data_IF_848349765134
#
_entry.id   IF_848349765134
#
_cell.length_a   1.000
_cell.length_b   1.000
_cell.length_c   1.000
_cell.angle_alpha   90.00
_cell.angle_beta   90.00
_cell.angle_gamma   90.00
#
_symmetry.space_group_name_H-M   'P 1'
#
loop_
_entity.id
_entity.type
_entity.pdbx_description
1 polymer ?
#
# COMPACT_ATOMS: atom_id res chain seq x y z
N UNK A 1 4.68 -63.98 -4.62
CA UNK A 1 4.72 -62.96 -3.11
C UNK A 1 5.37 -61.77 -2.89
N UNK A 2 5.40 -60.64 -3.79
CA UNK A 2 5.59 -59.62 -3.82
C UNK A 2 6.22 -58.78 -3.32
N UNK A 3 7.04 -58.54 -2.55
CA UNK A 3 7.24 -57.17 -1.68
C UNK A 3 7.08 -56.11 -2.01
N UNK A 4 6.78 -55.42 -1.61
CA UNK A 4 6.03 -54.02 -2.19
C UNK A 4 7.56 -53.33 -1.27
N UNK A 5 8.34 -52.58 -1.36
CA UNK A 5 9.34 -51.57 -0.93
C UNK A 5 8.18 -49.99 -0.95
N UNK A 6 7.72 -50.22 0.51
CA UNK A 6 7.58 -48.71 0.45
C UNK A 6 8.17 -47.64 0.14
N UNK A 7 8.59 -46.87 -0.86
CA UNK A 7 9.48 -45.48 -0.70
C UNK A 7 8.85 -44.66 0.02
N UNK A 8 8.95 -44.26 1.18
CA UNK A 8 8.55 -42.71 2.20
C UNK A 8 8.92 -41.71 1.64
N UNK A 9 8.25 -41.02 0.79
CA UNK A 9 8.46 -39.95 0.00
C UNK A 9 7.92 -39.23 0.55
N UNK A 10 8.25 -38.59 1.90
CA UNK A 10 7.48 -37.65 2.46
C UNK A 10 7.75 -36.45 1.94
N UNK A 11 7.39 -35.53 1.12
CA UNK A 11 7.50 -34.19 0.65
C UNK A 11 7.95 -33.17 2.01
N UNK A 12 8.35 -32.00 1.67
CA UNK A 12 8.91 -31.20 3.06
C UNK A 12 7.53 -30.42 2.66
N UNK A 13 6.65 -30.83 3.84
CA UNK A 13 5.22 -29.19 3.67
C UNK A 13 6.09 -28.56 4.38
N UNK A 14 6.88 -27.90 3.56
CA UNK A 14 7.55 -26.36 4.44
C UNK A 14 6.19 -25.21 4.97
N UNK A 15 5.56 -25.06 5.58
CA UNK A 15 4.72 -24.37 6.34
C UNK A 15 5.84 -23.43 6.96
N UNK A 16 5.95 -22.28 6.22
CA UNK A 16 6.65 -21.55 7.04
C UNK A 16 6.42 -20.53 7.91
N UNK A 17 7.43 -20.74 9.21
CA UNK A 17 6.79 -20.19 10.53
C UNK A 17 6.66 -18.77 10.22
N UNK A 18 5.56 -18.82 10.89
CA UNK A 18 4.33 -18.00 11.28
C UNK A 18 4.85 -16.62 12.17
N UNK A 19 5.77 -15.88 10.75
CA UNK A 19 6.13 -14.44 10.85
C UNK A 19 6.43 -13.81 12.20
N UNK A 20 7.92 -13.49 13.28
CA UNK A 20 7.90 -13.11 14.13
C UNK A 20 7.57 -11.82 14.31
N UNK A 21 8.05 -10.89 13.19
CA UNK A 21 7.33 -9.89 13.02
C UNK A 21 6.05 -9.50 13.47
N UNK A 22 5.02 -9.97 13.23
CA UNK A 22 3.77 -9.61 13.00
C UNK A 22 3.38 -9.84 14.81
N UNK A 23 4.21 -10.75 15.75
CA UNK A 23 4.19 -10.71 16.82
C UNK A 23 4.93 -9.55 17.59
N UNK A 24 5.94 -9.32 17.38
CA UNK A 24 6.76 -7.90 17.81
C UNK A 24 5.79 -6.72 18.43
N UNK A 25 6.43 -6.60 19.47
CA UNK A 25 5.71 -5.39 20.00
C UNK A 25 5.61 -3.81 20.15
N UNK A 26 6.54 -3.63 19.16
CA UNK A 26 6.31 -2.48 19.01
C UNK A 26 6.21 -2.16 17.74
N UNK A 27 5.97 -3.01 16.51
CA UNK A 27 5.10 -3.46 14.96
C UNK A 27 3.92 -3.28 15.48
N UNK A 28 3.26 -4.52 16.60
CA UNK A 28 1.88 -3.64 16.78
C UNK A 28 1.68 -2.57 17.61
N UNK A 29 2.13 -1.98 18.87
CA UNK A 29 2.12 -0.85 19.24
C UNK A 29 2.27 0.27 17.73
N UNK A 30 2.82 0.77 17.02
CA UNK A 30 2.79 1.16 15.67
C UNK A 30 1.98 1.07 15.19
N UNK A 31 1.33 -0.18 14.55
CA UNK A 31 0.08 -0.68 13.61
C UNK A 31 -1.07 0.39 14.36
N UNK A 32 -1.35 0.26 15.73
CA UNK A 32 -2.60 0.33 16.43
C UNK A 32 -2.44 2.29 16.58
N UNK A 33 -1.15 2.83 16.74
CA UNK A 33 -1.32 3.93 16.42
C UNK A 33 -1.22 5.04 15.05
N UNK A 34 -0.68 4.25 14.52
CA UNK A 34 -1.20 4.58 12.58
C UNK A 34 -2.62 4.70 12.78
N UNK A 35 -3.35 3.53 13.30
CA UNK A 35 -5.01 3.24 13.29
C UNK A 35 -5.75 4.45 13.77
N UNK A 36 -4.95 4.96 14.61
CA UNK A 36 -5.35 5.85 16.01
C UNK A 36 -5.55 7.33 15.00
N UNK A 37 -3.93 7.88 14.70
CA UNK A 37 -3.60 8.87 14.03
C UNK A 37 -4.54 9.15 12.70
N UNK A 38 -4.79 7.66 11.76
CA UNK A 38 -5.89 7.76 10.62
C UNK A 38 -6.82 8.30 10.72
N UNK A 39 -7.60 7.91 11.81
CA UNK A 39 -9.38 7.83 12.16
C UNK A 39 -9.08 9.06 12.92
N UNK A 40 -8.32 9.59 13.78
CA UNK A 40 -8.81 10.95 14.15
C UNK A 40 -8.26 11.75 13.04
N UNK A 41 -7.51 11.84 12.19
CA UNK A 41 -7.59 13.02 11.46
C UNK A 41 -8.57 12.52 10.14
N UNK A 42 -9.14 11.66 9.58
CA UNK A 42 -11.02 11.28 9.30
C UNK A 42 -12.05 12.08 9.70
N UNK A 43 -11.74 12.16 11.05
CA UNK A 43 -13.08 12.72 12.00
C UNK A 43 -12.88 14.19 12.40
N UNK A 44 -11.72 14.40 12.41
CA UNK A 44 -11.82 16.12 12.54
C UNK A 44 -11.67 17.58 10.79
N UNK A 45 -12.60 18.06 11.31
CA UNK A 45 -13.45 19.08 10.14
C UNK A 45 -11.61 19.75 9.73
N UNK A 46 -11.85 20.17 8.44
CA UNK A 46 -10.46 21.30 7.66
C UNK A 46 -10.66 22.54 9.05
N UNK A 47 -9.47 23.00 9.48
CA UNK A 47 -8.90 24.15 9.93
C UNK A 47 -9.84 25.14 9.30
N UNK A 48 -10.78 25.91 10.12
CA UNK A 48 -11.78 27.02 9.82
C UNK A 48 -10.32 28.39 9.62
N UNK A 49 -9.27 28.28 9.47
CA UNK A 49 -8.28 29.48 9.48
C UNK A 49 -7.72 29.36 8.08
N UNK A 50 -7.80 29.19 6.95
CA UNK A 50 -7.08 29.59 5.67
C UNK A 50 -6.14 30.41 6.17
N UNK A 51 -5.10 30.68 6.16
CA UNK A 51 -4.17 32.05 5.80
C UNK A 51 -4.44 32.33 4.52
N UNK A 52 -4.63 33.70 4.17
CA UNK A 52 -4.40 34.21 2.50
C UNK A 52 -3.62 33.92 1.84
N UNK A 53 -3.19 32.92 0.45
CA UNK A 53 -1.87 33.04 0.03
C UNK A 53 -1.24 34.56 -0.45
N UNK A 54 -0.33 34.46 0.26
CA UNK A 54 0.35 35.59 0.01
C UNK A 54 1.34 35.20 -1.23
N UNK A 55 1.20 35.98 -1.91
CA UNK A 55 1.52 35.73 -3.13
C UNK A 55 3.40 36.27 -3.14
N UNK A 56 4.43 35.00 -2.91
CA UNK A 56 5.52 35.18 -3.15
C UNK A 56 6.56 34.28 -3.33
N UNK A 57 7.62 34.18 -4.31
CA UNK A 57 8.86 33.42 -4.40
C UNK A 57 8.35 32.18 -5.27
N UNK A 58 8.79 32.18 -6.24
CA UNK A 58 9.10 30.66 -7.31
C UNK A 58 10.34 29.68 -6.40
N UNK A 59 10.79 30.22 -5.16
CA UNK A 59 11.66 28.99 -4.94
C UNK A 59 11.34 27.87 -3.93
N UNK A 60 12.06 26.88 -3.89
CA UNK A 60 11.77 25.84 -2.61
C UNK A 60 11.57 26.59 -1.10
N UNK A 61 10.81 26.14 -0.73
CA UNK A 61 10.69 26.68 0.71
C UNK A 61 11.71 26.36 1.41
N UNK A 62 12.59 26.74 2.76
CA UNK A 62 13.51 26.04 3.75
C UNK A 62 12.88 25.00 4.16
N UNK A 63 11.57 24.60 4.64
CA UNK A 63 11.01 23.55 4.84
C UNK A 63 11.38 22.61 3.75
N UNK A 64 11.24 22.46 2.84
CA UNK A 64 10.95 21.98 1.27
C UNK A 64 12.89 20.73 1.59
N UNK A 65 13.72 22.29 1.56
CA UNK A 65 15.47 22.14 1.19
C UNK A 65 15.47 21.60 2.73
N UNK A 66 14.96 21.44 3.56
CA UNK A 66 15.44 20.90 4.72
C UNK A 66 14.56 19.28 4.71
N UNK A 67 13.95 18.86 4.36
CA UNK A 67 13.29 17.78 4.24
C UNK A 67 13.70 17.06 2.49
N UNK A 68 14.69 18.43 2.07
CA UNK A 68 15.13 16.96 0.79
C UNK A 68 16.42 16.46 1.43
N UNK A 69 17.23 17.72 1.99
CA UNK A 69 18.17 17.18 2.75
C UNK A 69 18.38 15.58 3.94
N UNK A 70 16.96 16.19 4.56
CA UNK A 70 16.91 14.76 5.70
C UNK A 70 16.65 12.81 4.62
N UNK A 71 16.60 13.60 3.09
CA UNK A 71 16.22 12.26 2.40
C UNK A 71 17.15 12.20 1.87
N UNK A 72 18.44 13.07 1.68
CA UNK A 72 19.34 12.68 0.92
C UNK A 72 20.35 11.81 1.74
N UNK A 73 20.37 12.11 2.97
CA UNK A 73 21.37 11.82 4.15
C UNK A 73 20.32 10.47 4.37
N UNK A 74 19.10 10.19 4.59
CA UNK A 74 18.81 8.89 4.72
C UNK A 74 19.34 7.64 3.74
N UNK A 75 19.41 8.46 2.47
CA UNK A 75 19.77 7.36 1.45
C UNK A 75 21.42 7.16 1.00
N UNK A 76 21.99 8.13 1.73
CA UNK A 76 23.58 7.98 1.95
C UNK A 76 24.14 6.44 2.19
N UNK A 77 22.95 5.87 3.24
CA UNK A 77 23.24 4.50 3.54
C UNK A 77 22.67 3.49 2.39
N UNK A 78 24.08 2.16 1.94
CA UNK A 78 24.23 1.64 0.77
C UNK A 78 22.75 0.66 1.03
N UNK A 79 22.37 0.38 2.19
CA UNK A 79 21.36 -0.65 2.69
C UNK A 79 19.65 0.25 2.13
N UNK A 80 19.55 1.41 2.38
CA UNK A 80 18.35 2.14 2.00
C UNK A 80 18.33 2.39 0.63
N UNK A 81 19.60 2.84 -0.26
CA UNK A 81 19.37 2.48 -1.70
C UNK A 81 19.39 1.57 -2.17
N UNK A 82 19.64 0.06 -1.63
CA UNK A 82 19.35 -0.75 -2.43
C UNK A 82 17.77 -1.42 -1.66
N UNK A 83 16.88 -0.65 -1.51
CA UNK A 83 15.78 -1.20 -0.71
C UNK A 83 14.84 0.11 -1.64
N UNK A 84 15.27 1.15 -1.92
CA UNK A 84 14.62 1.86 -3.15
C UNK A 84 14.66 1.71 -4.49
N UNK A 85 15.92 1.07 -4.65
CA UNK A 85 16.47 0.60 -6.18
C UNK A 85 15.38 -0.33 -6.53
N UNK A 86 15.21 -1.73 -5.25
CA UNK A 86 14.33 -2.74 -5.25
C UNK A 86 12.80 -2.30 -5.37
N UNK A 87 12.70 -0.95 -5.08
CA UNK A 87 10.97 -0.20 -4.67
C UNK A 87 10.75 0.05 -6.32
N UNK A 88 11.37 0.49 -7.24
CA UNK A 88 11.28 1.35 -8.66
C UNK A 88 11.35 -0.65 -8.87
N UNK A 89 11.71 -1.43 -8.84
CA UNK A 89 12.51 -2.27 -9.77
C UNK A 89 11.27 -3.24 -9.60
N UNK A 90 10.99 -3.67 -8.38
CA UNK A 90 9.90 -4.78 -8.16
C UNK A 90 8.62 -4.64 -7.52
N UNK A 91 8.83 -3.69 -6.59
CA UNK A 91 8.08 -2.94 -5.66
C UNK A 91 6.73 -2.00 -6.64
N UNK A 92 6.90 -0.98 -6.98
CA UNK A 92 6.40 -0.15 -7.89
C UNK A 92 5.54 -0.86 -9.38
N UNK A 93 6.11 -1.45 -10.13
CA UNK A 93 5.29 -2.06 -10.98
C UNK A 93 3.96 -2.55 -10.43
N UNK A 94 3.95 -3.50 -9.20
CA UNK A 94 3.00 -4.03 -8.36
C UNK A 94 1.39 -3.24 -8.25
N UNK A 95 2.31 -2.33 -7.45
CA UNK A 95 1.32 -1.57 -7.21
C UNK A 95 0.89 -0.43 -8.62
N UNK A 96 1.17 -0.08 -10.12
CA UNK A 96 0.51 0.65 -11.04
C UNK A 96 0.60 -0.71 -11.86
N UNK A 97 -0.39 -1.93 -11.27
CA UNK A 97 -0.72 -2.96 -12.66
C UNK A 97 -2.09 -1.92 -13.40
N UNK A 98 -2.46 -1.70 -12.72
CA UNK A 98 -3.73 -1.17 -13.50
C UNK A 98 -3.80 0.82 -13.74
N UNK A 99 -2.67 1.47 -13.73
CA UNK A 99 -1.76 3.00 -13.90
C UNK A 99 -1.08 2.89 -15.00
N UNK A 100 -1.21 3.29 -16.33
CA UNK A 100 -0.40 3.19 -17.47
C UNK A 100 0.36 4.63 -17.37
N UNK A 101 0.22 5.44 -16.39
CA UNK A 101 1.07 6.47 -15.72
C UNK A 101 2.00 6.54 -15.08
N UNK A 102 2.47 4.70 -14.75
CA UNK A 102 3.43 4.27 -13.24
C UNK A 102 3.60 5.64 -12.16
N UNK A 103 2.14 5.81 -11.47
CA UNK A 103 2.41 6.52 -10.57
C UNK A 103 3.07 6.33 -9.21
N UNK A 104 3.10 5.08 -8.92
CA UNK A 104 3.73 4.02 -8.10
C UNK A 104 5.68 4.53 -8.63
N UNK A 105 5.83 4.16 -9.50
CA UNK A 105 6.94 4.25 -10.54
C UNK A 105 7.86 5.30 -10.16
N UNK A 106 6.97 6.62 -11.21
CA UNK A 106 7.40 7.75 -11.28
C UNK A 106 6.96 8.57 -10.62
N UNK A 107 5.98 9.27 -9.77
CA UNK A 107 5.74 9.85 -9.16
C UNK A 107 5.89 10.33 -7.72
N UNK A 108 5.21 8.41 -6.93
CA UNK A 108 6.06 8.73 -5.57
C UNK A 108 7.41 8.78 -5.10
N UNK A 109 8.30 8.33 -6.44
CA UNK A 109 10.08 8.33 -6.03
C UNK A 109 10.45 9.75 -6.09
N UNK A 110 9.63 10.52 -7.44
CA UNK A 110 10.01 12.23 -6.98
C UNK A 110 9.32 12.74 -5.92
N UNK A 111 8.31 12.68 -5.39
CA UNK A 111 7.74 13.33 -4.46
C UNK A 111 7.98 12.52 -2.81
N UNK A 112 8.72 11.68 -2.77
CA UNK A 112 9.90 10.99 -1.87
C UNK A 112 11.17 11.89 -1.62
N UNK A 113 11.44 12.54 -2.67
CA UNK A 113 12.98 13.21 -2.50
C UNK A 113 12.74 14.52 -1.38
N UNK A 114 10.91 14.92 -1.40
CA UNK A 114 10.86 16.25 -0.56
C UNK A 114 10.05 16.07 0.32
N UNK A 115 9.86 14.54 0.65
CA UNK A 115 8.62 13.71 1.76
C UNK A 115 9.21 12.86 2.55
N UNK A 116 10.09 13.13 3.47
CA UNK A 116 10.79 11.92 4.53
C UNK A 116 9.92 10.59 4.74
N UNK A 117 8.62 11.62 5.15
CA UNK A 117 7.70 10.38 5.81
C UNK A 117 7.21 9.02 4.48
N UNK A 118 7.38 9.82 3.43
CA UNK A 118 6.76 9.12 1.98
C UNK A 118 7.83 8.08 1.49
N UNK A 119 9.43 8.79 1.55
CA UNK A 119 10.34 8.27 1.37
C UNK A 119 10.99 6.83 2.58
N UNK A 120 10.19 6.71 4.16
CA UNK A 120 10.41 6.62 4.69
C UNK A 120 9.62 4.64 4.29
N UNK A 121 7.95 5.20 4.28
CA UNK A 121 7.28 4.24 3.88
C UNK A 121 7.51 3.49 2.18
N UNK A 122 7.75 4.05 1.46
CA UNK A 122 8.47 3.07 -0.02
C UNK A 122 9.98 2.49 0.80
N UNK A 123 10.69 2.95 1.67
CA UNK A 123 11.66 1.73 1.93
C UNK A 123 11.27 0.98 3.33
N UNK A 124 10.21 1.21 3.66
CA UNK A 124 9.64 -0.26 4.82
C UNK A 124 9.01 -0.85 4.11
N UNK A 125 8.35 -0.85 2.95
CA UNK A 125 7.53 -1.80 1.66
C UNK A 125 8.62 -2.23 0.99
N UNK A 126 9.46 -2.17 0.84
CA UNK A 126 10.51 -2.89 -0.27
C UNK A 126 11.61 -3.43 0.83
N UNK A 127 11.83 -3.23 2.10
CA UNK A 127 12.51 -3.76 2.55
C UNK A 127 11.41 -5.05 3.24
N UNK A 128 10.31 -4.81 3.50
CA UNK A 128 9.15 -6.16 3.82
C UNK A 128 9.45 -6.79 2.70
N UNK A 129 9.53 -6.71 1.29
CA UNK A 129 8.99 -7.58 0.43
C UNK A 129 10.77 -8.42 0.28
N UNK A 130 11.28 -7.81 0.44
CA UNK A 130 12.70 -8.41 0.54
C UNK A 130 13.03 -9.58 1.58
N UNK A 131 12.39 -9.13 2.76
CA UNK A 131 12.44 -9.78 4.03
C UNK A 131 11.85 -11.28 3.61
N UNK A 132 10.34 -11.14 3.01
CA UNK A 132 9.71 -11.63 2.38
C UNK A 132 10.23 -12.67 1.47
N UNK A 133 10.94 -12.58 0.71
CA UNK A 133 11.49 -12.83 -0.94
C UNK A 133 12.65 -14.15 -0.60
N UNK A 134 13.40 -13.70 -0.08
CA UNK A 134 14.77 -14.28 0.40
C UNK A 134 14.85 -15.05 1.54
N UNK A 135 13.60 -14.88 2.88
CA UNK A 135 13.64 -15.91 4.09
C UNK A 135 14.83 -15.03 4.50
N UNK A 136 15.51 -14.16 4.56
CA UNK A 136 16.41 -14.03 5.65
C UNK A 136 15.99 -13.56 6.80
N UNK A 137 16.19 -14.48 7.64
CA UNK A 137 15.62 -14.41 9.20
C UNK A 137 16.33 -13.12 9.98
N UNK A 138 16.76 -12.64 9.77
CA UNK A 138 17.52 -12.00 10.92
C UNK A 138 17.67 -10.24 10.34
N UNK A 139 16.98 -9.57 9.23
CA UNK A 139 17.11 -8.20 9.06
C UNK A 139 15.52 -7.85 9.56
N UNK A 140 15.36 -6.35 10.79
CA UNK A 140 13.77 -6.52 10.84
C UNK A 140 14.15 -4.99 10.51
N UNK A 141 14.59 -4.73 9.02
CA UNK A 141 14.99 -3.56 8.34
C UNK A 141 13.52 -2.59 8.25
N UNK A 142 13.06 -3.29 7.74
CA UNK A 142 11.59 -2.74 7.42
C UNK A 142 10.54 -2.44 8.69
N UNK A 143 10.70 -2.72 9.77
CA UNK A 143 11.12 -2.14 11.16
C UNK A 143 10.84 -1.11 11.32
N UNK A 144 12.01 -0.61 11.54
CA UNK A 144 12.53 0.48 11.77
C UNK A 144 12.27 1.34 10.69
N UNK A 145 12.51 1.04 9.82
CA UNK A 145 11.67 2.09 8.53
C UNK A 145 10.20 2.17 8.91
N UNK A 146 9.26 1.43 9.25
CA UNK A 146 8.01 1.49 9.49
C UNK A 146 7.94 2.85 10.64
N UNK A 147 8.38 2.39 11.48
CA UNK A 147 8.42 2.95 12.75
C UNK A 147 8.23 4.58 12.14
N UNK A 148 9.84 4.84 11.72
CA UNK A 148 10.23 6.49 11.39
C UNK A 148 9.43 6.78 10.25
N UNK A 149 8.75 6.18 9.69
CA UNK A 149 7.43 6.46 8.37
C UNK A 149 6.54 7.34 9.33
N UNK A 150 5.68 6.33 10.64
CA UNK A 150 4.43 6.78 11.34
C UNK A 150 5.09 8.12 11.76
N UNK A 151 6.32 8.20 12.53
CA UNK A 151 6.95 9.25 12.85
C UNK A 151 6.86 10.45 12.41
N UNK A 152 7.42 10.35 11.20
CA UNK A 152 7.37 11.27 10.54
C UNK A 152 5.52 12.09 9.95
N UNK A 153 5.04 10.89 9.47
CA UNK A 153 3.48 10.53 9.15
C UNK A 153 2.67 12.04 10.08
N UNK A 154 3.13 11.88 11.27
CA UNK A 154 2.50 12.23 12.25
C UNK A 154 1.82 14.02 12.02
N UNK A 155 2.83 15.00 12.12
CA UNK A 155 2.62 16.14 11.82
C UNK A 155 1.75 16.49 10.22
N UNK A 156 1.93 15.67 9.57
CA UNK A 156 1.34 15.50 8.32
C UNK A 156 -0.34 15.41 8.04
N UNK A 157 -0.57 14.46 9.22
CA UNK A 157 -1.88 14.62 9.48
C UNK A 157 -2.63 15.43 10.38
N UNK A 158 -1.77 16.22 11.17
CA UNK A 158 -2.62 17.55 11.74
C UNK A 158 -2.34 17.92 10.84
N UNK A 159 -1.44 18.35 9.98
CA UNK A 159 -1.61 19.64 8.77
C UNK A 159 -2.50 19.00 7.96
N UNK A 160 -3.36 17.83 7.34
CA UNK A 160 -3.90 17.18 6.62
C UNK A 160 -3.51 17.45 5.43
N UNK A 161 -1.91 17.20 5.23
CA UNK A 161 -1.48 17.47 3.76
C UNK A 161 -2.07 16.68 3.24
N UNK A 162 -2.21 16.13 1.82
CA UNK A 162 -2.77 15.26 0.96
C UNK A 162 -1.63 14.21 0.74
N UNK A 163 0.38 14.40 0.93
CA UNK A 163 0.81 13.32 0.77
C UNK A 163 0.67 12.47 2.26
N UNK A 164 0.10 12.61 2.95
CA UNK A 164 -0.75 11.76 3.71
C UNK A 164 -1.32 10.25 3.30
N UNK A 165 -1.67 10.53 2.40
CA UNK A 165 -2.59 9.71 1.69
C UNK A 165 -1.66 8.53 0.89
N UNK A 166 -0.96 8.75 0.27
CA UNK A 166 0.13 7.64 -0.38
C UNK A 166 0.78 7.30 0.84
N UNK A 167 1.80 7.64 1.28
CA UNK A 167 2.16 7.74 2.72
C UNK A 167 0.65 6.64 3.23
N UNK A 168 0.11 6.74 3.40
CA UNK A 168 -0.96 5.69 4.54
C UNK A 168 -1.34 4.23 3.64
N UNK A 169 -1.44 4.64 1.96
CA UNK A 169 -1.66 3.40 1.53
C UNK A 169 -0.51 2.55 0.87
N UNK A 170 0.62 3.10 1.00
CA UNK A 170 1.94 2.31 0.83
C UNK A 170 2.05 1.42 2.25
N UNK A 171 2.00 2.34 3.54
CA UNK A 171 1.94 1.57 4.99
C UNK A 171 0.44 0.52 5.07
N UNK A 172 -0.63 0.69 4.47
CA UNK A 172 -1.44 -0.47 4.13
C UNK A 172 -1.17 -1.35 3.05
N UNK A 173 -0.29 -1.33 2.39
CA UNK A 173 0.38 -2.49 1.33
C UNK A 173 1.62 -3.65 2.14
N UNK A 174 2.18 -2.50 3.22
CA UNK A 174 2.69 -3.04 3.87
C UNK A 174 3.01 -3.86 4.78
N UNK A 175 1.43 -3.96 5.81
CA UNK A 175 0.51 -4.70 6.42
C UNK A 175 0.12 -5.65 6.04
N UNK A 176 -0.64 -5.44 4.77
CA UNK A 176 -1.49 -7.08 4.42
C UNK A 176 -0.17 -8.10 4.03
N UNK A 177 1.18 -7.72 3.85
CA UNK A 177 2.38 -8.63 3.20
C UNK A 177 2.62 -8.88 4.42
N UNK A 178 2.64 -8.73 6.29
CA UNK A 178 3.11 -8.72 7.58
C UNK A 178 1.68 -10.05 8.06
N UNK A 179 0.34 -8.97 7.93
CA UNK A 179 -0.51 -9.77 9.12
C UNK A 179 -1.63 -10.62 8.70
N UNK A 180 -2.31 -10.61 9.55
CA UNK A 180 -3.41 -11.74 8.95
C UNK A 180 -4.82 -10.95 8.40
N UNK A 181 -5.45 -11.93 7.83
CA UNK A 181 -6.32 -11.35 6.87
C UNK A 181 -7.70 -10.17 8.01
N UNK A 182 -7.09 -10.64 9.00
CA UNK A 182 -8.59 -9.39 9.75
C UNK A 182 -7.66 -8.62 10.68
N UNK A 183 -6.37 -8.37 10.70
CA UNK A 183 -6.12 -6.98 10.67
C UNK A 183 -5.51 -6.07 10.08
N UNK A 184 -5.45 -6.65 8.84
CA UNK A 184 -5.21 -5.58 7.73
C UNK A 184 -6.25 -4.90 7.42
N UNK A 185 -7.56 -5.65 7.70
CA UNK A 185 -8.76 -5.14 7.42
C UNK A 185 -8.84 -3.77 8.09
N UNK A 186 -8.46 -3.54 9.64
CA UNK A 186 -9.02 -2.62 10.40
C UNK A 186 -7.83 -1.05 9.44
N UNK A 187 -6.86 -1.70 8.63
CA UNK A 187 -6.14 -0.76 8.03
C UNK A 187 -6.69 0.16 6.92
N UNK A 188 -7.72 -1.03 6.07
CA UNK A 188 -8.17 -0.90 5.03
C UNK A 188 -9.95 0.35 5.43
N UNK A 189 -10.23 0.33 6.48
CA UNK A 189 -11.36 1.02 7.13
C UNK A 189 -10.65 2.19 7.35
N UNK A 190 -9.38 2.86 7.66
CA UNK A 190 -8.74 3.82 8.39
C UNK A 190 -8.58 4.85 6.89
N UNK A 191 -7.89 3.99 6.23
CA UNK A 191 -7.43 4.42 4.40
C UNK A 191 -8.41 4.92 3.61
N UNK A 192 -10.15 4.35 3.89
CA UNK A 192 -11.13 4.33 3.08
C UNK A 192 -11.62 5.74 4.38
N UNK A 193 -11.72 5.87 5.14
CA UNK A 193 -12.22 7.12 6.28
C UNK A 193 -11.20 8.06 5.82
N UNK A 194 -9.67 8.17 5.33
CA UNK A 194 -9.60 9.51 4.86
C UNK A 194 -9.46 9.76 3.74
N UNK A 195 -9.87 8.61 2.64
CA UNK A 195 -10.53 9.22 1.27
C UNK A 195 -11.85 10.02 1.05
N UNK A 196 -12.77 9.72 2.22
CA UNK A 196 -13.95 10.19 2.22
C UNK A 196 -13.92 11.58 2.77
N UNK A 197 -12.76 11.28 3.82
CA UNK A 197 -12.49 13.16 4.50
C UNK A 197 -12.02 13.71 3.82
N UNK A 198 -11.05 13.30 2.72
CA UNK A 198 -10.63 14.50 1.61
C UNK A 198 -11.18 14.61 -0.03
N UNK A 199 -12.13 14.10 0.09
CA UNK A 199 -12.56 13.41 -1.19
C UNK A 199 -11.90 12.92 -2.62
N UNK A 200 -11.08 12.13 -2.35
CA UNK A 200 -10.25 11.01 -3.18
C UNK A 200 -11.02 9.81 -3.48
N UNK A 201 -11.22 10.11 -4.99
CA UNK A 201 -11.96 9.30 -5.59
C UNK A 201 -11.48 8.50 -6.70
N UNK A 202 -12.06 7.72 -7.44
CA UNK A 202 -11.39 7.32 -8.85
C UNK A 202 -10.64 8.36 -10.08
N UNK A 203 -11.84 9.59 -9.74
CA UNK A 203 -11.50 10.71 -11.04
C UNK A 203 -11.07 11.63 -10.90
N UNK A 204 -10.05 11.62 -8.85
CA UNK A 204 -9.36 12.98 -8.38
C UNK A 204 -8.25 13.20 -9.16
N UNK A 205 -8.10 12.68 -10.48
CA UNK A 205 -6.62 12.94 -11.57
C UNK A 205 -5.24 12.74 -10.55
N UNK A 206 -4.17 12.33 -11.19
CA UNK A 206 -2.82 12.50 -10.92
C UNK A 206 -2.57 11.00 -9.78
N UNK A 207 -1.69 11.51 -8.82
CA UNK A 207 -1.45 10.44 -7.89
C UNK A 207 -2.28 10.07 -7.13
N UNK A 208 -3.58 10.99 -6.65
CA UNK A 208 -4.28 10.60 -6.00
C UNK A 208 -5.47 9.41 -6.30
N UNK A 209 -6.05 9.56 -7.63
CA UNK A 209 -6.82 8.53 -8.46
C UNK A 209 -5.71 6.80 -8.43
N UNK A 210 -4.68 7.31 -8.89
CA UNK A 210 -3.89 5.93 -9.04
C UNK A 210 -3.94 5.49 -7.60
N UNK A 211 -3.80 6.35 -6.40
CA UNK A 211 -3.60 5.37 -5.29
C UNK A 211 -4.42 4.99 -4.58
N UNK A 212 -5.85 5.86 -4.89
CA UNK A 212 -7.63 5.44 -4.91
C UNK A 212 -7.53 3.79 -5.95
N UNK A 213 -7.32 3.75 -6.82
CA UNK A 213 -7.02 2.25 -7.42
C UNK A 213 -6.11 1.71 -7.32
N UNK A 214 -5.30 2.13 -6.45
CA UNK A 214 -4.22 0.87 -6.11
C UNK A 214 -4.92 0.42 -4.37
N UNK A 215 -5.44 1.29 -3.31
CA UNK A 215 -6.56 0.69 -2.71
C UNK A 215 -7.99 0.20 -3.10
N UNK A 216 -8.49 0.43 -4.02
CA UNK A 216 -9.62 -0.32 -4.40
C UNK A 216 -9.06 -2.05 -4.72
N UNK A 217 -8.30 -2.05 -5.11
CA UNK A 217 -7.89 -3.40 -5.72
C UNK A 217 -7.47 -4.33 -4.26
N UNK A 218 -6.86 -2.98 -2.86
CA UNK A 218 -6.65 -4.55 -1.97
C UNK A 218 -8.17 -4.49 -1.51
N UNK A 219 -8.95 -3.42 -1.30
CA UNK A 219 -10.37 -3.66 -0.79
C UNK A 219 -10.91 -5.26 -1.38
N UNK A 220 -10.88 -4.74 -3.03
CA UNK A 220 -11.77 -5.97 -3.56
C UNK A 220 -10.63 -7.26 -3.19
N UNK A 221 -9.59 -7.90 -2.80
CA UNK A 221 -8.97 -8.67 -2.28
C UNK A 221 -9.76 -8.88 -0.38
N UNK A 222 -10.29 -8.31 -0.28
CA UNK A 222 -11.28 -8.82 1.32
C UNK A 222 -12.05 -9.12 1.00
N UNK A 223 -13.32 -8.88 0.57
CA UNK A 223 -14.21 -9.54 -0.14
C UNK A 223 -14.41 -11.30 -0.70
N UNK A 224 -13.52 -11.28 -1.08
CA UNK A 224 -13.04 -12.67 -1.50
C UNK A 224 -12.80 -13.54 -0.85
N UNK A 225 -12.16 -13.38 0.40
CA UNK A 225 -11.61 -14.26 1.48
C UNK A 225 -12.29 -14.70 2.33
N UNK A 226 -13.95 -14.48 2.64
CA UNK A 226 -15.05 -14.55 3.14
C UNK A 226 -16.23 -14.62 2.38
N UNK A 227 -17.00 -16.25 2.52
CA UNK A 227 -18.45 -16.31 2.10
C UNK A 227 -19.27 -15.32 2.56
N UNK A 228 -19.32 -14.26 2.38
CA UNK A 228 -20.15 -13.01 3.64
C UNK A 228 -20.40 -12.13 1.94
N UNK A 229 -21.69 -11.60 2.03
CA UNK A 229 -22.50 -11.16 1.13
C UNK A 229 -22.45 -9.72 1.89
N UNK A 230 -22.01 -8.52 1.66
CA UNK A 230 -21.94 -7.24 2.52
C UNK A 230 -21.14 -6.46 1.40
N UNK A 231 -21.95 -5.49 0.71
CA UNK A 231 -21.95 -4.93 -0.63
C UNK A 231 -21.74 -4.08 -1.25
N UNK A 232 -21.65 -4.23 -2.62
CA UNK A 232 -20.67 -3.61 -3.66
C UNK A 232 -21.71 -2.60 -3.85
N UNK A 233 -22.70 -2.06 -2.84
CA UNK A 233 -23.65 -0.86 -3.60
C UNK A 233 -23.15 0.46 -2.84
N UNK A 234 -21.56 0.42 -1.96
CA UNK A 234 -20.82 1.68 -2.11
C UNK A 234 -20.23 2.11 -3.34
N UNK A 235 -19.95 0.78 -4.02
CA UNK A 235 -19.17 0.99 -5.47
C UNK A 235 -20.68 1.35 -6.40
N UNK A 236 -21.12 0.71 -6.58
CA UNK A 236 -22.52 1.07 -7.25
C UNK A 236 -22.90 2.23 -6.88
N UNK A 237 -23.14 3.20 -5.93
CA UNK A 237 -23.48 4.60 -5.61
C UNK A 237 -22.43 6.07 -6.04
N UNK A 238 -20.96 5.16 -6.16
CA UNK A 238 -20.31 5.82 -6.93
C UNK A 238 -20.48 5.58 -8.60
N UNK A 239 -20.62 4.54 -9.00
CA UNK A 239 -20.90 3.90 -10.19
C UNK A 239 -22.08 4.75 -10.98
N UNK A 240 -23.61 4.81 -10.15
CA UNK A 240 -24.58 5.21 -9.87
C UNK A 240 -24.88 6.90 -10.53
N UNK A 241 -23.78 7.93 -9.45
CA UNK A 241 -23.45 8.94 -10.26
C UNK A 241 -22.69 8.98 -11.89
N UNK A 242 -21.82 7.76 -12.10
CA UNK A 242 -20.93 8.16 -13.17
C UNK A 242 -22.11 7.93 -14.22
N UNK A 243 -23.73 6.95 -14.22
CA UNK A 243 -24.40 6.65 -15.05
C UNK A 243 -25.09 7.74 -15.90
N UNK A 244 -24.97 8.98 -15.68
CA UNK A 244 -25.32 10.23 -16.41
C UNK A 244 -24.07 11.07 -17.14
N UNK A 245 -22.88 10.78 -16.62
CA UNK A 245 -22.04 10.96 -17.19
C UNK A 245 -20.76 10.38 -18.47
N UNK A 246 -21.09 9.43 -18.23
CA UNK A 246 -20.57 7.86 -19.25
C UNK A 246 -21.40 8.23 -20.68
N UNK A 247 -20.68 8.84 -21.16
CA UNK A 247 -20.33 9.32 -22.67
C UNK A 247 -19.13 9.66 -22.91
N UNK A 248 -17.65 9.34 -23.20
CA UNK A 248 -16.64 8.81 -23.45
C UNK A 248 -15.31 7.84 -22.63
N UNK A 249 -15.33 7.16 -23.81
CA UNK A 249 -14.04 5.72 -23.20
C UNK A 249 -13.12 6.44 -22.74
N UNK A 250 -12.30 6.00 -21.73
CA UNK A 250 -11.00 4.76 -22.11
C UNK A 250 -10.44 4.50 -20.64
N UNK A 251 -11.13 4.29 -19.52
CA UNK A 251 -10.77 3.78 -18.31
C UNK A 251 -11.58 3.07 -17.86
N UNK A 252 -12.63 3.02 -18.19
CA UNK A 252 -13.61 2.01 -17.68
C UNK A 252 -13.37 0.65 -17.94
N UNK A 253 -12.87 0.23 -19.15
CA UNK A 253 -12.57 -1.18 -19.37
C UNK A 253 -11.50 -1.70 -18.32
N UNK A 254 -10.34 -1.02 -17.85
CA UNK A 254 -9.58 -1.86 -16.77
C UNK A 254 -10.24 -2.22 -15.99
N UNK A 255 -10.83 -1.18 -14.99
CA UNK A 255 -11.49 -1.62 -13.90
C UNK A 255 -12.25 -3.10 -14.29
N UNK A 256 -13.38 -2.73 -14.87
CA UNK A 256 -13.84 -3.81 -15.48
C UNK A 256 -13.63 -5.17 -15.73
N UNK A 257 -12.15 -5.38 -16.23
CA UNK A 257 -11.23 -5.86 -16.55
C UNK A 257 -10.66 -7.08 -15.57
N UNK A 258 -10.42 -5.81 -14.43
CA UNK A 258 -10.18 -6.45 -12.89
C UNK A 258 -10.69 -6.95 -12.52
N UNK A 259 -12.01 -6.95 -12.20
CA UNK A 259 -13.56 -7.44 -11.86
C UNK A 259 -13.53 -8.60 -11.96
N UNK A 260 -13.05 -8.81 -13.81
CA UNK A 260 -13.62 -9.89 -14.49
C UNK A 260 -12.58 -11.07 -14.13
N UNK A 261 -11.32 -10.57 -14.19
CA UNK A 261 -9.93 -11.26 -14.01
C UNK A 261 -10.07 -11.82 -12.63
N UNK A 262 -10.10 -10.94 -11.77
CA UNK A 262 -10.02 -11.60 -10.29
C UNK A 262 -11.38 -12.34 -9.75
N UNK A 263 -12.77 -12.58 -10.81
CA UNK A 263 -13.16 -13.07 -10.76
C UNK A 263 -13.39 -14.31 -11.09
N UNK A 264 -12.46 -14.46 -12.25
CA UNK A 264 -11.85 -16.09 -13.44
C UNK A 264 -11.59 -16.70 -12.47
N UNK A 265 -10.18 -15.62 -11.66
CA UNK A 265 -8.91 -16.66 -11.04
C UNK A 265 -9.85 -17.37 -9.78
N UNK A 266 -11.16 -16.68 -9.40
CA UNK A 266 -11.84 -17.27 -7.96
C UNK A 266 -12.70 -18.35 -9.01
N UNK A 267 -12.94 -18.36 -9.94
CA UNK A 267 -14.02 -19.90 -10.52
C UNK A 267 -12.86 -20.42 -10.62
N UNK A 268 -11.99 -20.72 -10.96
CA UNK A 268 -10.77 -21.84 -11.06
C UNK A 268 -10.14 -21.67 -9.80
N UNK A 269 -10.70 -21.66 -9.12
CA UNK A 269 -10.67 -22.13 -7.50
C UNK A 269 -9.06 -21.22 -6.66
N UNK A 270 -8.49 -20.83 -7.43
CA UNK A 270 -7.61 -19.77 -6.40
C UNK A 270 -8.29 -19.08 -5.66
N UNK A 271 -7.39 -19.46 -3.75
CA UNK A 271 -8.25 -18.76 -2.72
C UNK A 271 -7.57 -17.36 -2.92
N UNK A 272 -8.07 -16.02 -1.71
CA UNK A 272 -7.31 -14.73 -1.92
C UNK A 272 -6.20 -14.61 -1.83
N UNK A 273 -5.10 -15.52 -0.44
CA UNK A 273 -4.05 -15.75 -0.09
C UNK A 273 -3.23 -15.98 -1.40
N UNK A 274 -3.65 -16.83 -1.96
CA UNK A 274 -2.96 -17.15 -3.64
C UNK A 274 -3.06 -16.49 -4.73
N UNK A 275 -4.27 -15.72 -4.82
CA UNK A 275 -4.06 -14.74 -5.68
C UNK A 275 -3.32 -13.12 -5.52
N UNK A 276 -3.70 -13.03 -3.89
CA UNK A 276 -2.69 -12.11 -3.70
C UNK A 276 -1.18 -12.29 -3.86
N UNK A 277 -1.05 -13.63 -3.35
CA UNK A 277 0.54 -14.15 -3.64
C UNK A 277 0.88 -14.65 -5.01
N UNK A 278 0.08 -14.47 -6.13
CA UNK A 278 0.42 -14.68 -7.51
C UNK A 278 0.84 -14.14 -8.07
N UNK A 279 0.49 -12.32 -7.80
CA UNK A 279 1.47 -11.54 -7.94
C UNK A 279 2.79 -11.39 -6.71
N UNK A 280 3.67 -10.83 -6.78
CA UNK A 280 4.34 -10.82 -5.59
C UNK A 280 5.45 -12.29 -5.72
N UNK A 281 4.98 -13.58 -6.08
CA UNK A 281 5.68 -14.34 -6.47
C UNK A 281 6.84 -14.66 -7.58
N UNK A 282 6.20 -13.63 -8.72
CA UNK A 282 6.43 -13.62 -10.00
C UNK A 282 7.84 -13.74 -10.63
N UNK A 283 8.90 -13.70 -9.34
CA UNK A 283 10.18 -14.42 -9.56
C UNK A 283 10.44 -15.42 -9.10
N UNK A 284 9.95 -16.61 -10.28
CA UNK A 284 10.13 -17.66 -9.72
C UNK A 284 10.42 -18.49 -11.30
N UNK A 285 11.49 -18.08 -12.64
CA UNK A 285 12.24 -19.07 -12.37
C UNK A 285 13.05 -18.94 -13.97
N UNK A 286 14.59 -18.52 -13.53
CA UNK A 286 15.62 -19.03 -14.01
C UNK A 286 16.80 -19.76 -13.08
#
# INVERSE_FOLDING_TARGET
MASFMADNSSSPSNSWPLDQFVQDPGYLAYQEELRCLIFNTAQTAAPSREASPTLGNYGPTDEELAAQAQTKTALASGRRLEYLKNYVAQVAPWLDMFDSNGAFTVQVPVLARSCPALLYAVLALSARQMERKEARQHSFDSLELYQEAIRLLNPLLQARDLTIIPICVILCCLEMMSASPQDWRRHLEGCAALFDSFDVNGFSGGLLQAVFWCYARMDLCETTAHQIFTPITQYISALKSVSSLLTELTMSSLGRTMVAILQLLKDDGYDSGTIFNLGWRTDRQK
#
